data_IF_201991701207
#
_entry.id   IF_201991701207
#
_cell.length_a   1.000
_cell.length_b   1.000
_cell.length_c   1.000
_cell.angle_alpha   90.00
_cell.angle_beta   90.00
_cell.angle_gamma   90.00
#
_symmetry.space_group_name_H-M   'P 1'
#
loop_
_entity.id
_entity.type
_entity.pdbx_description
1 polymer ?
#
# COMPACT_ATOMS: atom_id res chain seq x y z
N UNK A 1 -11.04 7.36 -1.39
CA UNK A 1 -9.79 6.36 -1.77
C UNK A 1 -10.19 6.17 -3.51
N UNK A 2 -8.85 5.58 -3.96
CA UNK A 2 -9.19 5.31 -5.47
C UNK A 2 -8.85 3.53 -5.46
N UNK A 3 -10.02 2.82 -6.21
CA UNK A 3 -10.00 1.47 -5.92
C UNK A 3 -10.02 1.26 -7.54
N UNK A 4 -9.15 2.27 -8.48
CA UNK A 4 -8.86 1.40 -9.89
C UNK A 4 -7.94 0.47 -10.10
N UNK A 5 -8.49 -0.42 -10.33
CA UNK A 5 -7.62 -1.46 -10.40
C UNK A 5 -7.53 -2.10 -12.08
N UNK A 6 -6.24 -2.57 -11.99
CA UNK A 6 -5.57 -2.64 -13.43
C UNK A 6 -5.71 -3.97 -13.54
N UNK A 7 -6.02 -5.09 -14.74
CA UNK A 7 -6.31 -6.36 -14.90
C UNK A 7 -5.43 -7.04 -15.04
N UNK A 8 -3.66 -6.28 -15.39
CA UNK A 8 -2.48 -7.27 -15.72
C UNK A 8 -2.16 -8.08 -14.22
N UNK A 9 -2.36 -7.57 -12.82
CA UNK A 9 -1.78 -7.92 -11.56
C UNK A 9 -2.80 -8.60 -10.89
N UNK A 10 -3.11 -9.40 -10.03
CA UNK A 10 -4.11 -10.06 -9.12
C UNK A 10 -4.51 -8.98 -8.53
N UNK A 11 -5.85 -9.26 -8.27
CA UNK A 11 -6.66 -8.06 -7.80
C UNK A 11 -6.12 -7.89 -5.76
N UNK A 12 -6.01 -8.90 -5.10
CA UNK A 12 -5.55 -8.46 -3.93
C UNK A 12 -4.20 -8.26 -3.30
N UNK A 13 -3.16 -8.29 -4.75
CA UNK A 13 -1.57 -7.51 -4.63
C UNK A 13 -2.12 -6.31 -4.46
N UNK A 14 -3.03 -5.53 -5.35
CA UNK A 14 -3.30 -4.54 -5.84
C UNK A 14 -4.10 -3.30 -4.43
N UNK A 15 -5.19 -4.61 -3.58
CA UNK A 15 -5.76 -4.19 -3.03
C UNK A 15 -5.18 -4.04 -1.57
N UNK A 16 -3.81 -4.95 -1.09
CA UNK A 16 -2.67 -4.86 -0.35
C UNK A 16 -2.05 -3.43 -0.56
N UNK A 17 -1.15 -3.31 -1.61
CA UNK A 17 -0.90 -1.78 -1.82
C UNK A 17 -1.62 -0.64 -1.67
N UNK A 18 -2.88 -0.82 -1.56
CA UNK A 18 -3.38 0.46 -1.74
C UNK A 18 -3.87 0.93 -0.46
N UNK A 19 -4.16 -0.66 0.53
CA UNK A 19 -4.43 -0.30 2.25
C UNK A 19 -3.09 0.03 2.39
N UNK A 20 -1.79 -0.72 2.36
CA UNK A 20 -0.66 0.02 2.71
C UNK A 20 -0.44 1.29 2.75
N UNK A 21 -0.63 1.73 1.39
CA UNK A 21 -0.24 3.24 1.32
C UNK A 21 -1.15 4.46 1.77
N UNK A 22 -2.75 3.85 2.06
CA UNK A 22 -3.46 4.46 3.40
C UNK A 22 -2.94 4.58 4.71
N UNK A 23 -2.19 3.58 5.29
CA UNK A 23 -1.55 3.69 6.16
C UNK A 23 -0.26 4.46 6.68
N UNK A 24 0.68 4.50 5.14
CA UNK A 24 1.83 4.93 4.88
C UNK A 24 2.03 6.60 4.86
N UNK A 25 0.41 6.99 4.31
CA UNK A 25 0.25 8.04 4.55
C UNK A 25 -1.01 8.79 5.30
N UNK A 26 -1.32 8.10 6.39
CA UNK A 26 -1.82 8.46 7.29
C UNK A 26 -3.40 8.50 7.00
N UNK A 27 -4.13 7.94 5.87
CA UNK A 27 -5.60 8.06 5.39
C UNK A 27 -5.95 7.11 6.85
N UNK A 28 -5.42 6.20 7.31
CA UNK A 28 -5.74 5.42 8.31
C UNK A 28 -4.45 5.44 9.69
N UNK A 29 -4.97 6.19 10.55
CA UNK A 29 -3.73 6.69 11.45
C UNK A 29 -3.51 5.52 12.36
N UNK A 30 -1.99 5.62 12.79
CA UNK A 30 -1.74 4.38 13.98
C UNK A 30 -2.90 3.94 15.22
N UNK A 31 -3.03 2.97 15.13
CA UNK A 31 -4.04 2.74 16.38
C UNK A 31 -5.55 2.91 15.71
N UNK A 32 -5.65 3.45 14.41
CA UNK A 32 -7.32 3.66 14.20
C UNK A 32 -7.84 2.14 13.54
N UNK A 33 -9.23 1.73 13.93
CA UNK A 33 -9.78 0.67 13.51
C UNK A 33 -9.96 0.46 12.00
N UNK A 34 -9.57 -0.08 10.90
CA UNK A 34 -10.00 -0.50 9.71
C UNK A 34 -11.19 -0.64 9.56
N UNK A 35 -11.95 -0.59 8.27
CA UNK A 35 -13.17 -0.76 7.88
C UNK A 35 -13.51 -2.29 8.20
N UNK A 36 -14.81 -3.28 7.86
CA UNK A 36 -14.60 -4.62 8.00
C UNK A 36 -14.23 -4.76 6.63
N UNK A 37 -14.37 -6.29 6.72
CA UNK A 37 -14.39 -7.14 5.19
C UNK A 37 -15.69 -6.48 4.75
N UNK A 38 -16.61 -6.53 5.03
CA UNK A 38 -17.59 -6.47 4.12
C UNK A 38 -17.39 -4.61 4.03
N UNK A 39 -17.40 -3.78 4.78
CA UNK A 39 -17.32 -2.81 4.39
C UNK A 39 -16.43 -2.43 3.03
N UNK A 40 -15.30 -2.82 3.30
CA UNK A 40 -14.51 -2.65 2.17
C UNK A 40 -14.44 -3.47 0.62
N UNK A 41 -15.36 -4.60 1.48
CA UNK A 41 -15.72 -5.47 -0.18
C UNK A 41 -16.61 -4.67 -0.78
N UNK A 42 -17.61 -4.10 -0.37
CA UNK A 42 -18.59 -2.93 -0.77
C UNK A 42 -18.02 -1.81 -1.20
N UNK A 43 -17.22 -1.31 -0.68
CA UNK A 43 -15.97 0.53 -0.97
C UNK A 43 -15.23 -0.15 -2.25
N UNK A 44 -14.41 -1.01 -2.50
CA UNK A 44 -13.92 -1.40 -3.22
C UNK A 44 -14.36 -2.24 -4.84
N UNK A 45 -15.78 -3.33 -4.33
CA UNK A 45 -16.14 -3.36 -5.72
C UNK A 45 -15.47 -5.20 -5.75
N UNK A 46 -15.02 -5.54 -4.83
CA UNK A 46 -13.90 -6.88 -5.00
C UNK A 46 -14.84 -7.50 -3.89
N UNK A 47 -14.20 -9.09 -4.12
CA UNK A 47 -14.80 -10.31 -3.44
C UNK A 47 -14.37 -10.12 -1.77
N UNK A 48 -15.18 -10.43 -0.99
CA UNK A 48 -15.08 -10.47 0.75
C UNK A 48 -13.65 -11.50 0.42
N UNK A 49 -13.53 -12.69 -0.22
CA UNK A 49 -12.38 -13.31 -0.04
C UNK A 49 -11.36 -12.87 -0.19
N UNK A 50 -11.29 -11.57 -1.50
CA UNK A 50 -9.90 -10.89 -1.43
C UNK A 50 -9.97 -9.96 -0.44
N UNK A 51 -10.28 -9.37 -0.23
CA UNK A 51 -10.66 -8.57 0.97
C UNK A 51 -9.68 -9.05 2.06
N UNK A 52 -10.10 -9.97 2.78
CA UNK A 52 -9.65 -10.96 3.83
C UNK A 52 -7.84 -11.80 3.30
N UNK A 53 -7.87 -11.73 2.39
CA UNK A 53 -6.59 -12.10 1.57
C UNK A 53 -5.59 -10.94 1.61
N UNK A 54 -5.75 -9.81 1.30
CA UNK A 54 -5.13 -8.43 1.61
C UNK A 54 -5.15 -8.11 3.18
N UNK A 55 -6.05 -8.09 3.94
CA UNK A 55 -5.95 -7.94 5.40
C UNK A 55 -4.75 -8.90 6.06
N UNK A 56 -4.97 -10.33 5.43
CA UNK A 56 -3.77 -10.98 6.46
C UNK A 56 -2.54 -10.99 5.84
N UNK A 57 -2.26 -10.35 4.43
CA UNK A 57 -0.66 -9.72 3.99
C UNK A 57 -0.60 -8.90 5.00
N UNK A 58 -1.46 -7.63 5.16
CA UNK A 58 -1.36 -6.50 5.90
C UNK A 58 -0.72 -7.32 7.62
N UNK A 59 -1.29 -8.06 8.10
CA UNK A 59 -1.20 -8.71 9.50
C UNK A 59 0.23 -9.39 9.34
N UNK A 60 0.01 -10.10 8.37
CA UNK A 60 1.67 -10.84 8.11
C UNK A 60 2.77 -9.47 8.18
N UNK A 61 2.77 -8.75 7.59
CA UNK A 61 3.73 -7.54 7.44
C UNK A 61 4.33 -7.03 8.82
N UNK A 62 2.90 -7.21 9.99
CA UNK A 62 2.87 -6.66 11.12
C UNK A 62 2.45 -4.77 11.19
N UNK A 63 1.25 -4.01 9.56
CA UNK A 63 0.98 -3.40 9.83
C UNK A 63 -0.56 -2.85 10.44
N UNK A 64 -0.93 -4.52 10.08
CA UNK A 64 -2.49 -4.18 10.94
C UNK A 64 -2.15 -5.23 12.15
N UNK A 65 -3.20 -5.47 13.12
CA UNK A 65 -3.15 -6.57 13.64
C UNK A 65 -4.63 -6.75 14.25
N UNK A 66 -5.14 -7.67 14.27
CA UNK A 66 -6.72 -8.13 15.06
C UNK A 66 -6.85 -8.24 15.96
N UNK A 67 -7.69 -7.44 16.92
CA UNK A 67 -8.57 -7.86 18.19
C UNK A 67 -10.11 -8.72 18.40
N UNK A 68 -9.74 -9.47 19.08
CA UNK A 68 -10.62 -10.72 18.89
C UNK A 68 -12.34 -9.85 19.12
N UNK A 69 -12.96 -9.88 18.37
CA UNK A 69 -14.12 -9.18 18.62
C UNK A 69 -14.43 -7.70 18.47
N UNK A 70 -13.21 -7.30 18.00
CA UNK A 70 -13.45 -5.71 17.90
C UNK A 70 -12.95 -5.53 16.84
N UNK A 71 -12.17 -6.26 15.71
CA UNK A 71 -12.10 -6.18 14.59
C UNK A 71 -10.55 -5.88 13.93
N UNK A 72 -10.07 -5.25 13.06
CA UNK A 72 -8.28 -5.26 12.61
C UNK A 72 -8.17 -3.64 12.60
N UNK A 73 -6.98 -3.48 13.72
CA UNK A 73 -6.60 -1.99 13.76
C UNK A 73 -4.87 -1.76 13.13
N UNK A 74 -4.87 -0.25 12.71
CA UNK A 74 -3.67 -0.08 12.21
C UNK A 74 -2.63 -0.65 13.59
N UNK A 75 -1.41 -0.66 12.97
CA UNK A 75 -0.42 -0.61 14.67
C UNK A 75 0.02 0.68 15.20
N UNK A 76 0.39 0.51 16.20
CA UNK A 76 0.72 1.92 17.12
C UNK A 76 2.09 1.85 16.97
N UNK A 77 3.34 0.93 16.29
CA UNK A 77 4.43 0.97 16.33
C UNK A 77 4.70 2.23 14.65
N UNK A 78 4.96 2.99 15.11
CA UNK A 78 5.41 4.16 14.34
C UNK A 78 6.69 3.72 13.43
N UNK A 79 7.75 3.25 13.98
CA UNK A 79 8.76 2.36 13.03
C UNK A 79 8.38 1.51 11.69
N UNK A 80 7.23 0.41 12.22
CA UNK A 80 7.06 -0.29 11.14
C UNK A 80 6.64 0.54 10.21
N UNK A 81 5.74 1.51 10.34
CA UNK A 81 4.76 2.31 9.24
C UNK A 81 5.93 2.98 8.31
N UNK A 82 7.40 3.83 8.84
CA UNK A 82 7.97 4.10 8.81
C UNK A 82 8.78 3.33 7.75
N UNK A 83 9.40 2.21 8.25
CA UNK A 83 10.01 1.56 7.44
C UNK A 83 8.91 0.86 5.92
N UNK A 84 8.03 0.50 5.97
CA UNK A 84 7.26 0.20 4.63
C UNK A 84 6.93 1.54 4.23
N UNK A 85 6.74 2.63 4.51
CA UNK A 85 7.07 3.96 3.83
C UNK A 85 7.92 4.13 3.12
N UNK A 86 8.88 3.78 3.34
CA UNK A 86 10.98 4.10 2.66
C UNK A 86 10.68 2.59 1.60
N UNK A 87 10.10 1.36 2.03
CA UNK A 87 10.14 0.35 1.46
C UNK A 87 9.31 1.24 0.00
N UNK A 88 7.87 1.51 -0.08
CA UNK A 88 7.89 1.80 -1.01
C UNK A 88 8.07 2.55 -1.98
N UNK A 89 8.56 3.83 -1.25
CA UNK A 89 9.27 4.80 -1.79
C UNK A 89 10.54 4.35 -2.70
N UNK A 90 11.66 3.55 -2.22
CA UNK A 90 12.42 3.01 -2.87
C UNK A 90 12.10 2.43 -3.88
N UNK A 91 10.80 1.33 -3.96
CA UNK A 91 10.39 1.05 -5.10
C UNK A 91 9.79 1.63 -6.38
N UNK A 92 9.29 2.83 -5.79
CA UNK A 92 8.83 3.80 -6.91
C UNK A 92 9.89 4.48 -7.46
N UNK A 93 10.94 4.59 -6.93
CA UNK A 93 12.35 5.61 -7.24
C UNK A 93 13.05 4.56 -8.13
N UNK A 94 13.17 3.25 -7.46
CA UNK A 94 13.93 2.46 -8.99
C UNK A 94 12.73 2.18 -10.15
N UNK A 95 11.59 2.21 -9.90
CA UNK A 95 10.82 2.13 -11.03
C UNK A 95 10.95 3.12 -12.06
N UNK A 96 11.05 4.41 -11.43
CA UNK A 96 11.03 5.61 -12.19
C UNK A 96 12.31 5.73 -13.06
N UNK A 97 13.67 5.35 -12.50
CA UNK A 97 14.91 5.28 -12.55
C UNK A 97 14.61 4.11 -13.72
N UNK A 98 14.70 3.44 -13.69
CA UNK A 98 14.60 2.04 -14.68
C UNK A 98 13.51 2.60 -16.02
N UNK A 99 12.59 3.41 -16.02
CA UNK A 99 11.90 3.77 -16.92
C UNK A 99 12.47 4.70 -17.77
N UNK A 100 13.42 5.58 -16.89
CA UNK A 100 14.26 6.80 -17.66
C UNK A 100 15.32 6.08 -17.78
N UNK A 101 15.77 5.26 -17.90
CA UNK A 101 16.34 4.48 -18.50
C UNK A 101 16.59 3.58 -19.75
N UNK A 102 15.21 2.75 -19.84
CA UNK A 102 14.46 2.55 -21.16
C UNK A 102 14.09 3.90 -21.95
N UNK A 103 14.37 4.48 -21.77
CA UNK A 103 14.50 6.41 -22.64
C UNK A 103 15.69 6.62 -23.03
N UNK A 104 16.80 5.78 -22.58
CA UNK A 104 17.89 5.73 -22.92
C UNK A 104 18.80 7.41 -22.13
N UNK A 105 17.93 7.57 -21.50
CA UNK A 105 18.44 8.86 -20.49
C UNK A 105 19.74 8.56 -19.36
N UNK A 106 20.40 9.26 -19.68
CA UNK A 106 21.62 9.23 -18.72
C UNK A 106 21.35 9.58 -17.07
N UNK A 107 22.46 9.16 -16.23
CA UNK A 107 21.78 9.95 -15.05
C UNK A 107 22.12 11.18 -14.63
N UNK A 108 23.21 11.79 -15.25
CA UNK A 108 22.99 13.19 -15.79
C UNK A 108 21.50 14.02 -16.18
N UNK A 109 21.03 13.27 -17.26
CA UNK A 109 19.98 13.64 -17.87
C UNK A 109 18.72 13.86 -16.90
N UNK A 110 18.18 12.64 -15.96
CA UNK A 110 17.59 12.50 -15.06
C UNK A 110 17.68 13.59 -13.88
N UNK A 111 19.35 13.81 -13.40
CA UNK A 111 18.89 14.77 -12.16
C UNK A 111 18.49 15.90 -12.96
N UNK A 112 19.12 16.41 -14.06
CA UNK A 112 18.96 17.77 -14.42
C UNK A 112 17.41 18.27 -14.67
N UNK A 113 16.67 17.18 -15.00
CA UNK A 113 14.80 17.24 -15.01
C UNK A 113 14.37 17.13 -13.74
N UNK A 114 14.92 16.71 -12.64
CA UNK A 114 14.43 16.91 -11.09
C UNK A 114 14.84 18.36 -10.63
N UNK A 115 13.75 18.91 -10.45
CA UNK A 115 13.20 20.08 -10.32
C UNK A 115 13.48 20.53 -8.61
N UNK A 116 14.46 19.93 -7.33
CA UNK A 116 14.49 20.19 -6.42
C UNK A 116 15.52 21.59 -5.89
#
# INVERSE_FOLDING_TARGET
MDWNFRNDQPIYSQLTQRLTEAIVSGIYAPGEKLPSVRELAVEAGVNPNTVQRALSELERDGLVFSQRTAGRFVTENENMIANAKLRIADERVGEFLHSMKTLGCTRDEVLSLIHI
#
